data_IF_443487708583
#
_entry.id   IF_443487708583
#
_cell.length_a   1.000
_cell.length_b   1.000
_cell.length_c   1.000
_cell.angle_alpha   90.00
_cell.angle_beta   90.00
_cell.angle_gamma   90.00
#
_symmetry.space_group_name_H-M   'P 1'
#
loop_
_entity.id
_entity.type
_entity.pdbx_description
1 polymer ?
#
# COMPACT_ATOMS: atom_id res chain seq x y z
N UNK A 1 21.07 17.78 -13.16
CA UNK A 1 21.57 17.71 -11.86
C UNK A 1 21.38 16.63 -11.35
N UNK A 2 22.01 15.50 -11.38
CA UNK A 2 20.91 14.34 -10.42
C UNK A 2 21.94 13.99 -8.93
N UNK A 3 20.46 14.39 -8.15
CA UNK A 3 21.52 14.05 -6.58
C UNK A 3 22.39 13.21 -6.27
N UNK A 4 23.33 13.23 -5.65
CA UNK A 4 24.61 12.16 -5.19
C UNK A 4 23.80 11.18 -4.09
N UNK A 5 23.88 9.98 -5.09
CA UNK A 5 23.74 8.54 -4.27
C UNK A 5 24.17 8.18 -3.47
N UNK A 6 23.86 8.82 -2.29
CA UNK A 6 24.25 8.50 -0.29
C UNK A 6 23.49 7.14 -0.87
N UNK A 7 24.17 6.06 -0.46
CA UNK A 7 24.01 4.89 -0.21
C UNK A 7 22.63 5.01 1.37
N UNK A 8 21.91 5.24 1.28
CA UNK A 8 20.50 5.74 2.04
C UNK A 8 19.28 4.74 2.14
N UNK A 9 18.62 4.57 2.98
CA UNK A 9 17.26 4.13 3.28
C UNK A 9 16.74 3.84 1.33
N UNK A 10 16.46 4.69 1.26
CA UNK A 10 15.68 4.73 -0.38
C UNK A 10 16.54 3.85 -1.45
N UNK A 11 17.80 4.04 -1.06
CA UNK A 11 19.05 3.22 -1.82
C UNK A 11 18.87 1.89 -1.69
N UNK A 12 19.09 1.85 -0.68
CA UNK A 12 18.90 0.00 -0.05
C UNK A 12 17.86 -0.73 -0.14
N UNK A 13 16.10 0.34 -0.12
CA UNK A 13 15.23 -0.53 -0.91
C UNK A 13 15.17 -0.38 -2.18
N UNK A 14 15.69 0.58 -2.61
CA UNK A 14 15.09 0.16 -4.68
C UNK A 14 16.36 -0.97 -4.74
N UNK A 15 17.83 -0.73 -4.30
CA UNK A 15 18.38 -2.19 -4.74
C UNK A 15 17.90 -3.82 -4.33
N UNK A 16 16.90 -3.36 -3.61
CA UNK A 16 16.19 -4.89 -3.32
C UNK A 16 16.98 -5.72 -2.11
N UNK A 17 17.53 -4.64 -1.26
CA UNK A 17 17.94 -4.95 -0.13
C UNK A 17 16.69 -5.45 1.33
N UNK A 18 17.36 -5.69 2.54
CA UNK A 18 15.89 -5.93 3.51
C UNK A 18 16.65 -5.31 4.67
N UNK A 19 17.77 -5.20 4.82
CA UNK A 19 18.85 -4.98 6.13
C UNK A 19 18.48 -3.62 6.88
N UNK A 20 18.29 -2.45 5.99
CA UNK A 20 17.75 -1.39 6.44
C UNK A 20 16.40 -0.98 6.43
N UNK A 21 15.44 -1.75 5.41
CA UNK A 21 14.14 -1.14 5.44
C UNK A 21 13.18 -2.65 4.96
N UNK A 22 12.07 -3.21 5.44
CA UNK A 22 11.70 -4.49 5.44
C UNK A 22 10.64 -4.42 4.04
N UNK A 23 9.88 -2.84 3.97
CA UNK A 23 9.61 -2.82 3.17
C UNK A 23 8.91 -1.65 2.48
N UNK A 24 7.70 -1.25 1.73
CA UNK A 24 7.43 0.06 1.27
C UNK A 24 5.60 0.25 1.51
N UNK A 25 5.31 0.76 2.04
CA UNK A 25 3.79 0.92 1.91
C UNK A 25 3.39 2.09 0.99
N UNK A 26 3.01 1.84 -0.17
CA UNK A 26 2.91 2.95 -0.81
C UNK A 26 1.40 3.83 -1.02
N UNK A 27 1.28 4.65 -0.20
CA UNK A 27 -0.37 5.41 -0.16
C UNK A 27 -1.17 4.79 0.90
N UNK A 28 -1.09 4.95 1.84
CA UNK A 28 -1.58 5.07 3.14
C UNK A 28 -0.94 4.67 4.49
N UNK A 29 0.75 4.96 4.67
CA UNK A 29 1.13 5.59 5.93
C UNK A 29 1.31 6.72 6.29
N UNK A 30 1.25 7.46 5.80
CA UNK A 30 0.90 8.81 6.30
C UNK A 30 0.20 10.29 5.36
N UNK A 31 -0.19 10.64 5.50
CA UNK A 31 -1.02 11.91 4.83
C UNK A 31 -0.88 13.10 5.08
N UNK A 32 -0.28 14.25 4.20
CA UNK A 32 -0.47 15.46 4.79
C UNK A 32 -1.48 16.35 3.70
N UNK A 33 -2.11 17.05 4.93
CA UNK A 33 -3.40 17.63 4.45
C UNK A 33 -3.88 19.02 4.70
N UNK A 34 -4.49 20.18 4.22
CA UNK A 34 -4.83 20.96 4.90
C UNK A 34 -5.64 20.49 5.99
N UNK A 35 -6.10 20.76 7.47
CA UNK A 35 -6.91 20.71 8.30
C UNK A 35 -8.28 20.96 7.76
N UNK A 36 -8.46 22.60 7.24
CA UNK A 36 -9.90 22.67 7.50
C UNK A 36 -10.79 22.41 5.98
N UNK A 37 -9.37 21.32 4.81
CA UNK A 37 -10.14 20.74 3.82
C UNK A 37 -10.56 19.24 4.31
N UNK A 38 -9.36 18.79 5.38
CA UNK A 38 -9.71 17.33 5.83
C UNK A 38 -11.05 17.43 6.98
N UNK A 39 -11.69 18.41 7.70
CA UNK A 39 -12.53 18.67 8.40
C UNK A 39 -13.72 18.84 7.41
N UNK A 40 -13.98 19.84 6.09
CA UNK A 40 -14.57 19.64 5.23
C UNK A 40 -14.91 18.28 4.70
N UNK A 41 -14.07 17.79 4.26
CA UNK A 41 -14.26 16.43 4.01
C UNK A 41 -15.37 15.18 4.92
N UNK A 42 -15.18 15.76 6.32
CA UNK A 42 -16.01 14.97 7.30
C UNK A 42 -14.95 14.11 8.34
N UNK A 43 -13.70 14.76 7.95
CA UNK A 43 -12.85 13.49 8.92
C UNK A 43 -12.65 12.08 8.04
N UNK A 44 -12.02 11.10 9.36
CA UNK A 44 -12.01 10.14 9.27
C UNK A 44 -13.68 9.65 9.63
N UNK A 45 -14.10 8.48 8.34
CA UNK A 45 -15.32 7.64 9.01
C UNK A 45 -15.27 6.60 10.21
N UNK A 46 -16.25 6.96 11.37
CA UNK A 46 -15.67 6.50 12.28
C UNK A 46 -16.20 5.36 12.37
N UNK A 47 -16.84 4.25 11.81
CA UNK A 47 -17.49 3.01 11.84
C UNK A 47 -16.06 2.33 11.59
N UNK A 48 -15.14 2.43 11.60
CA UNK A 48 -13.84 2.25 11.13
C UNK A 48 -13.42 2.19 12.80
N UNK A 49 -13.26 0.94 13.52
CA UNK A 49 -12.97 1.59 14.97
C UNK A 49 -11.71 0.35 15.31
N UNK A 50 -10.65 0.84 15.90
CA UNK A 50 -9.58 0.37 16.40
C UNK A 50 -8.40 0.62 15.17
N UNK A 51 -8.18 -1.08 14.27
CA UNK A 51 -6.99 -1.12 13.52
C UNK A 51 -7.49 -1.03 12.33
N UNK A 52 -7.19 0.00 11.27
CA UNK A 52 -6.74 -0.42 9.55
C UNK A 52 -8.32 0.20 8.99
N UNK A 53 -7.84 0.63 7.54
CA UNK A 53 -9.37 0.80 6.95
C UNK A 53 -9.66 2.10 6.89
N UNK A 54 -9.72 2.98 7.89
CA UNK A 54 -9.84 4.26 8.24
C UNK A 54 -8.95 5.35 7.12
N UNK A 55 -7.62 4.44 6.38
CA UNK A 55 -7.20 6.04 5.90
C UNK A 55 -7.58 5.03 4.97
N UNK A 56 -7.11 4.07 4.49
CA UNK A 56 -7.74 4.02 2.62
C UNK A 56 -8.88 4.22 2.72
N UNK A 57 -10.38 4.22 3.44
CA UNK A 57 -11.42 5.16 2.85
C UNK A 57 -11.05 6.02 2.51
N UNK A 58 -11.03 6.91 3.50
CA UNK A 58 -9.97 8.70 3.34
C UNK A 58 -9.25 9.09 1.85
N UNK A 59 -8.43 8.25 1.42
CA UNK A 59 -7.80 7.91 0.24
C UNK A 59 -8.68 7.79 -0.66
N UNK A 60 -9.47 6.80 -0.84
CA UNK A 60 -10.18 6.56 -1.80
C UNK A 60 -11.82 7.84 -2.17
N UNK A 61 -11.98 8.17 -1.08
CA UNK A 61 -12.43 9.48 -1.25
C UNK A 61 -11.82 10.82 -1.87
N UNK A 62 -10.27 11.07 -1.24
CA UNK A 62 -9.36 12.04 -1.94
C UNK A 62 -8.98 11.82 -3.44
N UNK A 63 -8.97 10.46 -3.87
CA UNK A 63 -8.93 9.94 -5.58
C UNK A 63 -10.68 10.21 -6.23
N UNK A 64 -11.49 10.58 -5.75
CA UNK A 64 -12.94 11.09 -5.78
C UNK A 64 -12.55 12.16 -6.17
N UNK A 65 -11.99 13.29 -5.55
CA UNK A 65 -11.57 14.77 -5.42
C UNK A 65 -10.98 14.90 -6.37
N UNK A 66 -10.10 14.20 -6.33
CA UNK A 66 -8.43 14.35 -7.24
C UNK A 66 -8.53 13.14 -8.07
N UNK A 67 -9.58 12.82 -9.73
CA UNK A 67 -9.51 11.64 -9.89
C UNK A 67 -7.89 12.01 -11.05
N UNK A 68 -7.41 10.93 -11.08
CA UNK A 68 -6.02 10.94 -12.21
C UNK A 68 -6.88 10.33 -13.77
N UNK A 69 -7.33 9.09 -13.50
CA UNK A 69 -8.11 8.70 -14.35
C UNK A 69 -9.16 7.64 -14.26
N UNK A 70 -9.54 6.74 -14.50
CA UNK A 70 -10.56 5.43 -14.82
C UNK A 70 -10.28 4.58 -13.70
N UNK A 71 -11.27 4.06 -12.72
CA UNK A 71 -10.95 2.91 -11.58
C UNK A 71 -10.39 1.45 -12.71
N UNK A 72 -9.75 1.19 -12.29
CA UNK A 72 -9.36 -0.47 -12.83
C UNK A 72 -10.70 -1.44 -12.31
N UNK A 73 -11.43 -2.14 -13.55
CA UNK A 73 -12.58 -3.60 -12.95
C UNK A 73 -11.71 -4.24 -11.64
N UNK A 74 -10.53 -4.23 -10.91
CA UNK A 74 -10.12 -4.69 -9.64
C UNK A 74 -9.78 -3.88 -8.68
N UNK A 75 -10.60 -2.73 -9.20
CA UNK A 75 -10.26 -1.70 -7.75
C UNK A 75 -10.40 -2.13 -6.28
N UNK A 76 -11.81 -2.93 -6.02
CA UNK A 76 -12.11 -3.17 -4.82
C UNK A 76 -11.28 -4.29 -4.37
N UNK A 77 -10.46 -5.14 -4.96
CA UNK A 77 -9.65 -5.84 -4.41
C UNK A 77 -8.53 -5.71 -3.06
N UNK A 78 -8.61 -5.81 -1.70
CA UNK A 78 -7.86 -5.71 -1.23
C UNK A 78 -6.36 -6.54 -0.77
N UNK A 79 -5.39 -7.01 -2.02
CA UNK A 79 -4.50 -7.39 -1.87
C UNK A 79 -3.52 -6.70 -1.56
N UNK A 80 -2.92 -7.48 -0.35
CA UNK A 80 -1.41 -7.23 -0.15
C UNK A 80 -0.59 -8.21 -0.82
N UNK A 81 0.92 -6.99 -1.05
CA UNK A 81 2.04 -7.97 -1.99
C UNK A 81 3.17 -7.11 -0.92
N UNK A 82 4.08 -7.65 -1.52
CA UNK A 82 5.32 -6.87 -0.72
C UNK A 82 6.40 -6.03 -1.63
N UNK A 83 6.04 -5.73 -3.21
CA UNK A 83 6.40 -5.42 -3.87
C UNK A 83 5.40 -4.73 -4.66
N UNK A 84 5.74 -3.09 -4.50
CA UNK A 84 4.77 -2.61 -5.86
C UNK A 84 4.93 -2.90 -7.07
N UNK A 85 5.48 -3.77 -7.85
CA UNK A 85 4.86 -4.23 -9.25
C UNK A 85 4.34 -5.16 -9.13
N UNK A 86 3.83 -5.16 -7.82
CA UNK A 86 2.68 -7.02 -7.85
C UNK A 86 1.58 -6.54 -6.62
N UNK A 87 1.32 -5.18 -7.02
CA UNK A 87 0.26 -4.66 -6.39
C UNK A 87 -1.45 -4.39 -7.68
N UNK A 88 -2.26 -4.62 -6.82
CA UNK A 88 -3.52 -5.03 -7.52
C UNK A 88 -4.22 -4.26 -6.60
N UNK A 89 -5.60 -4.06 -7.16
CA UNK A 89 -7.07 -3.03 -6.77
C UNK A 89 -6.91 -1.73 -6.43
N UNK A 90 -6.97 -1.32 -5.53
CA UNK A 90 -7.38 0.19 -5.25
C UNK A 90 -5.82 0.57 -4.73
N UNK A 91 -4.97 -0.57 -4.54
CA UNK A 91 -3.45 -0.75 -3.10
C UNK A 91 -2.94 0.56 -4.93
N UNK A 92 -2.65 -0.60 -6.04
CA UNK A 92 -1.80 0.09 -7.57
C UNK A 92 -2.53 1.14 -7.72
N UNK A 93 -4.13 1.18 -8.00
CA UNK A 93 -4.38 2.97 -8.28
C UNK A 93 -4.18 3.95 -7.23
N UNK A 94 -3.73 4.00 -5.89
CA UNK A 94 -3.20 4.81 -5.14
C UNK A 94 -1.68 5.02 -4.76
N UNK A 95 -1.04 3.87 -5.64
CA UNK A 95 0.10 3.89 -6.11
C UNK A 95 0.38 4.75 -6.96
N UNK A 96 0.01 5.47 -7.79
CA UNK A 96 -0.13 6.33 -8.88
C UNK A 96 0.16 7.66 -8.28
N UNK A 97 -0.27 8.61 -7.10
CA UNK A 97 -0.49 9.48 -6.36
C UNK A 97 1.00 9.22 -5.74
N UNK A 98 1.63 8.64 -4.95
CA UNK A 98 2.48 7.97 -4.15
C UNK A 98 3.63 8.02 -4.60
N UNK A 99 3.77 7.24 -6.07
CA UNK A 99 5.14 6.80 -6.21
C UNK A 99 5.99 7.60 -6.78
N UNK A 100 5.37 9.05 -7.34
CA UNK A 100 6.41 10.19 -7.48
C UNK A 100 7.04 11.02 -6.48
N UNK A 101 6.25 10.87 -5.29
CA UNK A 101 6.83 11.42 -4.04
C UNK A 101 7.86 10.93 -3.74
N UNK A 102 7.72 9.08 -3.84
CA UNK A 102 9.64 8.33 -3.88
C UNK A 102 10.29 9.33 -4.17
N UNK A 103 10.42 8.99 -5.12
CA UNK A 103 11.61 9.42 -6.16
C UNK A 103 11.92 11.30 -5.83
N UNK A 104 10.99 11.76 -5.59
CA UNK A 104 11.08 13.28 -4.53
C UNK A 104 11.93 13.00 -3.87
N UNK A 105 12.05 12.20 -2.90
CA UNK A 105 12.55 11.83 -1.48
C UNK A 105 11.41 12.64 -0.47
N UNK A 106 10.56 12.33 -0.89
CA UNK A 106 8.83 13.11 0.12
C UNK A 106 8.35 11.37 0.85
N UNK A 107 8.99 10.77 1.84
CA UNK A 107 8.13 9.82 2.09
C UNK A 107 8.56 9.52 3.71
N UNK A 108 8.22 8.89 4.56
CA UNK A 108 8.04 8.63 5.94
C UNK A 108 8.62 7.66 6.30
N UNK A 109 9.63 7.08 7.25
CA UNK A 109 10.19 5.74 8.09
C UNK A 109 9.39 5.57 8.81
N UNK A 110 8.47 4.25 8.99
CA UNK A 110 8.09 3.74 10.03
C UNK A 110 9.04 2.81 10.92
N UNK A 111 9.29 3.40 12.49
CA UNK A 111 10.38 2.61 12.59
C UNK A 111 9.61 1.59 13.27
N UNK A 112 10.41 0.36 13.30
CA UNK A 112 10.17 -0.52 14.00
C UNK A 112 9.77 -0.68 15.54
N UNK A 113 8.74 -1.13 15.49
CA UNK A 113 7.90 -1.23 17.39
C UNK A 113 7.45 -2.49 17.60
N UNK A 114 7.23 -3.32 18.55
CA UNK A 114 6.76 -4.58 19.25
C UNK A 114 5.40 -4.09 18.59
N UNK A 115 4.65 -5.55 18.89
CA UNK A 115 3.34 -5.46 18.46
C UNK A 115 2.56 -6.31 19.41
N UNK A 116 1.93 -5.61 20.32
CA UNK A 116 1.29 -6.60 21.96
C UNK A 116 0.64 -7.45 21.27
N UNK A 117 0.30 -8.92 21.83
CA UNK A 117 -0.74 -10.06 21.24
C UNK A 117 -2.53 -9.77 21.57
N UNK A 118 -2.45 -8.93 22.87
CA UNK A 118 -3.57 -9.05 23.81
C UNK A 118 -4.51 -7.78 23.07
N UNK A 119 -3.87 -7.04 22.56
CA UNK A 119 -4.36 -5.54 22.44
C UNK A 119 -5.29 -5.44 21.55
N UNK A 120 -6.97 -5.16 22.35
CA UNK A 120 -8.06 -4.89 21.44
C UNK A 120 -8.24 -4.20 20.39
N UNK A 121 -7.20 -3.46 20.42
CA UNK A 121 -6.96 -2.65 18.45
C UNK A 121 -7.22 -3.50 17.38
N UNK A 122 -6.69 -4.79 17.37
CA UNK A 122 -6.54 -5.39 16.15
C UNK A 122 -7.61 -6.09 15.77
N UNK A 123 -9.03 -6.34 16.99
CA UNK A 123 -9.72 -7.36 16.98
C UNK A 123 -10.78 -6.97 15.85
N UNK A 124 -10.45 -6.05 15.00
CA UNK A 124 -11.68 -5.31 14.08
C UNK A 124 -11.53 -5.41 12.93
N UNK A 125 -10.02 -5.60 12.39
CA UNK A 125 -9.77 -5.83 11.54
C UNK A 125 -10.05 -6.59 10.72
N UNK A 126 -10.19 -7.48 10.62
CA UNK A 126 -11.17 -8.27 9.59
C UNK A 126 -12.62 -7.74 8.95
N UNK A 127 -13.32 -7.26 10.65
CA UNK A 127 -14.34 -6.74 9.78
C UNK A 127 -14.09 -5.24 8.88
N UNK A 128 -13.20 -4.60 9.56
CA UNK A 128 -12.85 -3.41 8.77
C UNK A 128 -12.26 -3.39 7.23
N UNK A 129 -11.68 -4.47 7.65
CA UNK A 129 -11.22 -5.04 5.55
C UNK A 129 -12.45 -5.01 4.75
N UNK A 130 -13.29 -6.20 5.83
CA UNK A 130 -14.44 -6.05 4.83
C UNK A 130 -15.60 -5.15 4.67
N UNK A 131 -15.23 -4.36 5.31
CA UNK A 131 -16.20 -3.06 5.49
C UNK A 131 -15.41 -2.18 4.22
N UNK A 132 -14.65 -1.54 4.25
CA UNK A 132 -13.53 -1.46 3.21
C UNK A 132 -14.08 -1.86 1.76
N UNK A 133 -13.38 -3.05 1.54
CA UNK A 133 -14.13 -3.70 0.00
C UNK A 133 -15.08 -3.49 -0.32
N UNK A 134 -16.15 -3.77 0.79
CA UNK A 134 -17.86 -3.31 0.38
C UNK A 134 -18.02 -1.75 -0.39
N UNK A 135 -17.02 -1.13 0.37
CA UNK A 135 -17.55 0.22 0.30
C UNK A 135 -16.66 0.66 -1.30
N UNK A 136 -15.21 -0.34 -1.58
CA UNK A 136 -14.85 0.79 -2.78
C UNK A 136 -15.47 -0.36 -3.97
N UNK A 137 -16.40 -1.86 -3.54
CA UNK A 137 -17.17 -2.08 -4.54
C UNK A 137 -18.28 -1.55 -4.98
N UNK A 138 -18.76 -0.32 -4.50
CA UNK A 138 -19.88 0.49 -5.17
C UNK A 138 -19.88 0.87 -5.97
N UNK A 139 -20.80 0.94 -7.36
CA UNK A 139 -20.58 1.83 -8.24
C UNK A 139 -20.54 3.28 -7.58
N UNK A 140 -20.06 4.39 -8.72
CA UNK A 140 -19.69 5.71 -8.14
C UNK A 140 -21.34 6.73 -8.13
N UNK A 141 -22.50 5.89 -8.68
CA UNK A 141 -23.65 6.52 -8.09
C UNK A 141 -24.03 6.20 -7.12
N UNK A 142 -23.84 5.60 -7.02
CA UNK A 142 -24.48 4.63 -5.25
C UNK A 142 -23.10 5.23 -4.35
N UNK A 143 -22.20 5.84 -4.63
CA UNK A 143 -21.47 5.99 -2.88
C UNK A 143 -22.20 7.31 -2.67
N UNK A 144 -21.61 7.98 -1.71
CA UNK A 144 -22.02 8.56 -0.90
C UNK A 144 -21.43 9.95 -1.65
N UNK A 145 -22.68 10.86 -1.55
CA UNK A 145 -21.96 11.93 -2.72
C UNK A 145 -21.05 12.66 -1.84
N UNK A 146 -19.93 13.31 -2.35
CA UNK A 146 -18.48 14.37 -1.87
C UNK A 146 -18.81 15.59 -1.49
N UNK A 147 -17.95 15.99 -0.13
CA UNK A 147 -18.47 17.30 0.10
C UNK A 147 -16.93 18.44 -0.50
N UNK A 148 -17.80 19.00 -1.13
CA UNK A 148 -16.18 19.92 -1.47
C UNK A 148 -16.36 19.30 -3.55
N UNK A 149 -15.30 19.97 -3.83
CA UNK A 149 -15.20 20.17 -5.48
C UNK A 149 -14.36 18.92 -5.91
N UNK A 150 -14.96 18.47 -7.27
CA UNK A 150 -13.94 17.50 -7.91
C UNK A 150 -12.86 18.35 -8.74
N UNK A 151 -11.56 18.36 -8.44
CA UNK A 151 -10.63 19.01 -9.48
C UNK A 151 -9.89 18.14 -9.93
N UNK A 152 -10.03 17.68 -11.21
CA UNK A 152 -9.28 16.46 -12.03
C UNK A 152 -7.69 17.08 -11.71
N UNK A 153 -7.27 15.58 -11.53
CA UNK A 153 -5.44 15.87 -11.31
C UNK A 153 -4.52 15.40 -12.33
N UNK A 154 -4.12 16.23 -13.50
CA UNK A 154 -4.09 16.31 -14.44
C UNK A 154 -2.42 15.53 -15.41
N UNK A 155 -2.17 14.85 -13.84
CA UNK A 155 -0.48 13.96 -13.85
C UNK A 155 -0.24 12.58 -15.23
N UNK A 156 -1.74 12.30 -15.26
CA UNK A 156 -1.69 11.49 -15.72
C UNK A 156 -2.59 11.28 -17.10
N UNK A 157 -2.89 12.39 -17.57
CA UNK A 157 -3.59 12.89 -18.93
C UNK A 157 -5.02 12.41 -18.79
N UNK A 158 -5.62 12.17 -17.60
CA UNK A 158 -6.85 11.19 -17.36
C UNK A 158 -6.63 9.56 -17.80
N UNK A 159 -5.72 9.05 -18.35
CA UNK A 159 -5.71 7.71 -18.64
C UNK A 159 -4.72 7.07 -17.68
N UNK A 160 -5.19 5.64 -17.27
CA UNK A 160 -4.03 5.31 -16.35
C UNK A 160 -2.91 4.32 -17.13
N UNK A 161 -1.91 4.69 -17.51
CA UNK A 161 -0.73 3.27 -17.96
C UNK A 161 -0.47 2.40 -17.54
N UNK A 162 -0.02 1.17 -18.02
CA UNK A 162 0.07 -0.28 -17.33
C UNK A 162 0.87 0.08 -16.09
N UNK A 163 0.44 -0.17 -14.87
CA UNK A 163 1.51 0.63 -13.60
C UNK A 163 2.85 -0.12 -13.57
N UNK A 164 2.73 -1.21 -13.40
CA UNK A 164 4.67 -1.54 -13.52
C UNK A 164 5.28 -1.24 -14.84
N UNK A 165 4.79 -0.85 -15.70
CA UNK A 165 6.21 -0.13 -17.48
C UNK A 165 5.85 1.46 -16.37
N UNK A 166 4.70 1.50 -16.09
CA UNK A 166 4.97 2.92 -15.94
C UNK A 166 5.80 3.55 -14.46
N UNK A 167 5.51 2.78 -13.26
CA UNK A 167 6.58 2.70 -12.37
C UNK A 167 7.57 2.28 -12.83
N UNK A 168 8.25 1.42 -13.61
CA UNK A 168 9.09 0.79 -14.02
C UNK A 168 10.25 2.15 -14.88
N UNK A 169 9.26 3.20 -15.85
CA UNK A 169 9.70 4.15 -16.48
C UNK A 169 10.03 5.51 -15.53
N UNK A 170 9.37 5.86 -14.74
CA UNK A 170 9.71 6.46 -13.41
C UNK A 170 10.77 6.20 -12.66
N UNK A 171 11.05 4.98 -12.28
CA UNK A 171 12.43 4.69 -11.69
C UNK A 171 13.63 4.78 -12.87
N UNK A 172 13.66 5.00 -13.87
CA UNK A 172 14.59 4.48 -14.86
C UNK A 172 14.75 6.26 -15.07
N UNK A 173 13.80 6.87 -14.75
CA UNK A 173 13.64 8.20 -15.39
C UNK A 173 14.64 8.88 -14.01
N UNK A 174 14.18 8.57 -12.87
CA UNK A 174 15.32 9.03 -11.64
C UNK A 174 16.35 8.32 -11.81
N UNK A 175 16.82 7.68 -12.65
CA UNK A 175 18.11 7.04 -13.06
C UNK A 175 18.35 5.43 -11.64
N UNK A 176 17.56 5.51 -11.24
CA UNK A 176 17.57 4.29 -10.79
C UNK A 176 17.55 2.45 -12.01
N UNK A 177 18.31 2.39 -12.78
CA UNK A 177 17.85 1.19 -14.20
C UNK A 177 17.77 -0.27 -13.10
N UNK A 178 16.46 -0.63 -13.51
CA UNK A 178 15.48 -2.24 -12.81
C UNK A 178 16.96 -3.09 -12.88
N UNK A 179 18.01 -3.34 -13.59
CA UNK A 179 18.69 -4.00 -13.63
C UNK A 179 19.65 -4.04 -12.21
N UNK A 180 19.74 -3.08 -11.68
CA UNK A 180 20.55 -2.53 -10.76
C UNK A 180 19.85 -2.42 -9.14
N UNK A 181 18.53 -2.04 -9.63
CA UNK A 181 17.52 -1.62 -8.35
C UNK A 181 16.25 -2.29 -8.55
N UNK A 182 15.91 -3.60 -8.17
CA UNK A 182 15.05 -4.33 -8.64
C UNK A 182 14.06 -3.99 -7.66
N UNK A 183 14.10 -3.41 -6.43
CA UNK A 183 13.38 -3.45 -4.94
C UNK A 183 11.86 -2.80 -5.35
N UNK A 184 11.41 -2.51 -6.21
CA UNK A 184 10.37 -2.41 -6.84
C UNK A 184 9.49 -3.33 -7.74
N UNK A 185 9.95 -4.61 -7.74
CA UNK A 185 10.26 -5.44 -8.12
C UNK A 185 10.18 -7.28 -7.15
N UNK A 186 11.14 -6.72 -6.97
CA UNK A 186 11.58 -8.30 -5.93
C UNK A 186 12.81 -7.78 -5.44
N UNK A 187 13.10 -8.68 -4.87
CA UNK A 187 14.52 -8.76 -3.84
C UNK A 187 15.51 -8.95 -4.80
N UNK A 188 17.04 -8.24 -4.25
CA UNK A 188 18.52 -8.87 -4.66
C UNK A 188 18.29 -10.33 -4.81
N UNK A 189 19.25 -10.76 -5.49
CA UNK A 189 19.36 -12.43 -5.55
C UNK A 189 20.41 -12.49 -3.94
N UNK A 190 20.31 -13.75 -3.26
CA UNK A 190 20.81 -13.61 -2.24
C UNK A 190 20.10 -13.25 -0.95
N UNK A 191 19.32 -12.20 -1.08
CA UNK A 191 18.82 -11.70 -0.08
C UNK A 191 17.65 -12.71 0.30
N UNK A 192 17.76 -13.28 1.68
CA UNK A 192 16.70 -14.28 2.47
C UNK A 192 16.21 -13.44 3.31
N UNK A 193 14.95 -13.70 3.47
CA UNK A 193 14.14 -13.19 4.35
C UNK A 193 13.95 -13.98 5.72
N UNK A 194 14.69 -13.64 6.85
CA UNK A 194 13.90 -14.28 8.32
C UNK A 194 12.90 -14.51 8.51
N UNK A 195 12.41 -15.73 8.42
CA UNK A 195 10.87 -15.71 9.02
C UNK A 195 10.63 -16.20 10.39
N UNK A 196 11.17 -15.31 11.37
CA UNK A 196 11.37 -16.22 13.21
C UNK A 196 10.46 -17.15 13.23
N UNK A 197 10.82 -18.19 13.54
CA UNK A 197 9.92 -19.56 14.42
C UNK A 197 8.57 -18.58 15.34
N UNK A 198 8.96 -17.43 15.96
CA UNK A 198 7.78 -16.94 16.54
C UNK A 198 6.48 -16.64 16.11
N UNK A 199 6.56 -16.32 14.37
CA UNK A 199 5.47 -16.01 13.88
C UNK A 199 4.43 -17.32 13.70
N UNK A 200 5.36 -18.23 13.79
CA UNK A 200 4.17 -19.66 13.19
C UNK A 200 3.51 -19.91 14.50
N UNK A 201 4.02 -19.70 15.84
CA UNK A 201 3.81 -19.82 17.60
C UNK A 201 2.76 -18.68 17.45
N UNK A 202 3.04 -17.70 16.85
CA UNK A 202 1.80 -16.33 17.01
C UNK A 202 0.95 -16.19 16.69
N UNK A 203 1.01 -17.49 14.87
CA UNK A 203 -0.35 -18.04 14.11
C UNK A 203 -1.32 -18.90 14.80
N UNK A 204 -0.66 -20.19 15.63
CA UNK A 204 -0.91 -20.77 15.81
C UNK A 204 -1.98 -20.23 17.35
N UNK A 205 -1.00 -19.25 18.36
CA UNK A 205 -2.05 -19.00 19.57
C UNK A 205 -3.14 -18.39 19.12
N UNK A 206 -3.42 -17.08 18.09
CA UNK A 206 -3.72 -16.49 17.45
C UNK A 206 -4.87 -16.77 16.78
N UNK A 207 -5.09 -17.66 15.72
CA UNK A 207 -5.88 -18.03 14.56
C UNK A 207 -5.33 -19.32 14.59
N UNK A 208 -5.67 -20.34 15.18
CA UNK A 208 -5.08 -22.11 15.20
C UNK A 208 -5.89 -22.21 13.54
N UNK A 209 -6.94 -21.90 13.66
CA UNK A 209 -7.82 -22.67 12.33
C UNK A 209 -6.94 -22.22 10.74
N UNK A 210 -6.08 -21.12 10.96
CA UNK A 210 -6.24 -20.57 9.66
C UNK A 210 -4.19 -20.86 9.77
N UNK A 211 -3.70 -21.26 11.08
CA UNK A 211 -2.40 -22.11 10.97
C UNK A 211 -2.19 -23.48 10.63
N UNK A 212 -3.29 -24.27 10.77
CA UNK A 212 -3.39 -25.37 9.83
C UNK A 212 -3.95 -25.73 8.65
N UNK A 213 -4.62 -24.58 8.10
CA UNK A 213 -4.82 -24.79 6.79
C UNK A 213 -3.74 -24.30 5.62
N UNK A 214 -3.12 -23.71 5.86
CA UNK A 214 -1.70 -23.17 5.20
C UNK A 214 -0.95 -24.56 5.41
N UNK A 215 -0.61 -24.90 6.50
CA UNK A 215 0.24 -26.31 6.63
C UNK A 215 -0.54 -27.15 6.04
N UNK A 216 -1.39 -27.41 5.95
CA UNK A 216 -2.12 -28.44 4.90
C UNK A 216 -2.13 -27.75 3.35
N UNK A 217 -2.14 -26.75 2.91
CA UNK A 217 -2.12 -26.15 1.18
C UNK A 217 -0.35 -26.12 0.94
N UNK A 218 0.22 -25.73 2.16
CA UNK A 218 1.43 -25.85 1.72
C UNK A 218 2.05 -27.62 1.01
N UNK A 219 1.20 -28.35 1.61
CA UNK A 219 1.97 -29.45 1.15
C UNK A 219 1.40 -30.11 -0.17
N UNK A 220 0.41 -29.45 -0.62
CA UNK A 220 -0.42 -30.07 -1.88
C UNK A 220 0.30 -29.11 -3.19
N UNK A 221 0.92 -27.81 -2.67
CA UNK A 221 1.75 -27.34 -4.01
C UNK A 221 3.45 -28.25 -3.81
N UNK A 222 3.84 -29.22 -3.49
CA UNK A 222 5.07 -29.57 -3.40
C UNK A 222 5.21 -30.90 -3.80
N UNK A 223 4.31 -31.39 -5.03
CA UNK A 223 3.84 -32.47 -5.37
C UNK A 223 3.61 -32.01 -6.98
#
# INVERSE_FOLDING_TARGET
MSAPKNGGITESFLRGENHRVEGIALASSCLLMNREWFLQLGGFDERFVGHGGEDLELIDRLTRHYPIGPRPDDYALNIKAQHPGDYQGFRRYFSYYALPHLFAGRFLVHQWHPRPLTHPYHRRRAGNDAMLEQMLALPDDQRPPLRGPVVPNPALGGVLPDFREWMIGLQEAAGYPVADYPGLLRWQEGVTRRRPLWRKIRKLYLNPVAFFRDMFQSKSRAD
#
